data_IF_194549739164
#
_entry.id   IF_194549739164
#
_cell.length_a   1.000
_cell.length_b   1.000
_cell.length_c   1.000
_cell.angle_alpha   90.00
_cell.angle_beta   90.00
_cell.angle_gamma   90.00
#
_symmetry.space_group_name_H-M   'P 1'
#
loop_
_entity.id
_entity.type
_entity.pdbx_description
1 polymer ?
#
# COMPACT_ATOMS: atom_id res chain seq x y z
N UNK A 1 -5.13 -14.93 6.18
CA UNK A 1 -5.51 -15.14 4.95
C UNK A 1 -5.25 -13.73 3.88
N UNK A 2 -4.52 -14.26 2.57
CA UNK A 2 -3.32 -13.35 2.50
C UNK A 2 -4.23 -12.11 1.87
N UNK A 3 -5.44 -11.77 2.53
CA UNK A 3 -5.96 -10.35 2.32
C UNK A 3 -6.29 -9.74 3.17
N UNK A 4 -5.44 -10.13 4.30
CA UNK A 4 -5.98 -9.27 5.48
C UNK A 4 -4.71 -8.44 6.00
N UNK A 5 -4.83 -7.49 5.74
CA UNK A 5 -3.75 -5.98 5.87
C UNK A 5 -3.66 -5.44 7.60
N UNK A 6 -2.66 -5.57 8.03
CA UNK A 6 -2.62 -5.03 9.54
C UNK A 6 -2.68 -3.54 9.32
N UNK A 7 -3.86 -3.66 10.58
CA UNK A 7 -4.35 -2.13 11.01
C UNK A 7 -4.49 -1.46 12.29
N UNK A 8 -3.21 -0.61 12.13
CA UNK A 8 -3.31 0.10 13.70
C UNK A 8 -4.43 0.13 14.28
N UNK A 9 -4.38 -0.23 15.52
CA UNK A 9 -5.34 -0.12 16.73
C UNK A 9 -5.62 1.38 17.26
N UNK A 10 -4.87 2.08 17.24
CA UNK A 10 -4.68 3.33 17.39
C UNK A 10 -4.94 4.26 16.41
N UNK A 11 -5.94 4.28 15.60
CA UNK A 11 -6.42 5.03 14.67
C UNK A 11 -7.89 4.38 13.78
N UNK A 12 -8.30 6.23 13.24
CA UNK A 12 -9.63 5.15 12.83
C UNK A 12 -9.39 5.24 11.34
N UNK A 13 -10.10 4.49 10.67
CA UNK A 13 -10.17 4.29 9.17
C UNK A 13 -11.56 4.68 7.92
N UNK A 14 -11.35 4.88 7.30
CA UNK A 14 -12.55 5.45 6.19
C UNK A 14 -12.44 4.38 4.91
N UNK A 15 -13.01 2.95 4.72
CA UNK A 15 -12.67 1.91 4.56
C UNK A 15 -12.93 2.67 2.77
N UNK A 16 -13.66 3.11 2.56
CA UNK A 16 -14.29 3.38 1.11
C UNK A 16 -13.00 4.69 0.59
N UNK A 17 -12.36 4.99 1.21
CA UNK A 17 -11.55 7.12 0.80
C UNK A 17 -9.89 6.19 1.04
N UNK A 18 -10.08 4.70 1.65
CA UNK A 18 -8.48 4.18 1.49
C UNK A 18 -7.70 5.92 2.51
N UNK A 19 -7.69 6.24 3.71
CA UNK A 19 -7.67 7.10 4.35
C UNK A 19 -7.54 6.63 5.98
N UNK A 20 -6.59 7.12 6.60
CA UNK A 20 -6.92 6.84 8.35
C UNK A 20 -6.46 7.97 8.83
N UNK A 21 -7.10 7.82 10.13
CA UNK A 21 -6.83 9.12 11.44
C UNK A 21 -6.47 9.01 12.56
N UNK A 22 -5.55 9.07 12.86
CA UNK A 22 -4.62 9.05 14.06
C UNK A 22 -4.56 10.43 14.83
N UNK A 23 -5.42 9.90 16.28
CA UNK A 23 -5.51 10.81 17.45
C UNK A 23 -3.88 11.58 17.59
N UNK A 24 -4.24 13.07 17.43
CA UNK A 24 -3.27 13.91 18.23
C UNK A 24 -3.72 14.72 18.91
N UNK A 25 -5.07 14.29 19.66
CA UNK A 25 -5.14 15.60 21.06
C UNK A 25 -6.23 16.39 20.33
N UNK A 26 -7.51 16.04 21.58
CA UNK A 26 -8.81 17.27 21.14
C UNK A 26 -9.25 16.50 20.08
N UNK A 27 -9.25 17.82 19.06
CA UNK A 27 -9.98 17.54 17.89
C UNK A 27 -8.67 17.21 16.30
N UNK A 28 -7.43 17.20 16.61
CA UNK A 28 -6.09 17.17 15.71
C UNK A 28 -6.37 15.73 15.69
N UNK A 29 -5.79 15.42 14.61
CA UNK A 29 -5.56 14.18 13.67
C UNK A 29 -4.11 14.41 12.65
N UNK A 30 -3.55 13.06 12.89
CA UNK A 30 -2.39 12.97 11.46
C UNK A 30 -3.68 12.13 10.58
N UNK A 31 -3.28 12.36 9.24
CA UNK A 31 -4.04 11.73 7.90
C UNK A 31 -3.22 11.19 7.78
N UNK A 32 -3.49 9.97 6.58
CA UNK A 32 -2.26 8.97 5.86
C UNK A 32 -3.29 8.36 5.21
N UNK A 33 -2.54 7.50 3.80
CA UNK A 33 -2.92 6.33 3.16
C UNK A 33 -2.98 5.10 3.71
N UNK A 34 -3.81 4.43 3.46
CA UNK A 34 -3.76 2.47 3.92
C UNK A 34 -3.55 2.02 3.33
N UNK A 35 -2.30 0.60 3.92
CA UNK A 35 -1.74 -0.37 2.43
C UNK A 35 -2.50 -0.85 1.85
N UNK A 36 -3.86 -1.32 1.35
CA UNK A 36 -4.11 -1.47 0.34
C UNK A 36 -4.07 -0.39 -0.58
N UNK A 37 -4.43 1.07 -0.39
CA UNK A 37 -4.41 1.98 -1.51
C UNK A 37 -2.70 1.61 -2.13
N UNK A 38 -2.10 1.39 -1.25
CA UNK A 38 -0.01 1.75 -1.57
C UNK A 38 -0.02 0.49 -2.11
N UNK A 39 -1.18 -0.95 -2.08
CA UNK A 39 -0.43 -2.02 -2.88
C UNK A 39 -1.25 -2.19 -4.48
N UNK A 40 -2.41 -1.06 -4.42
CA UNK A 40 -2.96 -1.26 -5.57
C UNK A 40 -2.24 -0.09 -6.48
N UNK A 41 -1.77 0.90 -5.89
CA UNK A 41 -1.24 2.51 -6.28
C UNK A 41 0.15 2.05 -7.03
N UNK A 42 1.32 1.07 -5.93
CA UNK A 42 2.73 1.26 -5.98
C UNK A 42 3.19 2.00 -5.34
N UNK A 43 4.59 2.57 -5.19
CA UNK A 43 5.05 3.57 -4.65
C UNK A 43 5.09 5.15 -5.04
N UNK A 44 4.34 5.74 -4.80
CA UNK A 44 3.88 7.21 -5.34
C UNK A 44 5.08 8.13 -5.29
N UNK A 45 5.11 8.77 -6.58
CA UNK A 45 6.72 9.33 -6.96
C UNK A 45 6.29 11.21 -7.19
N UNK A 46 4.79 11.23 -6.39
CA UNK A 46 4.40 13.00 -5.76
C UNK A 46 3.07 12.76 -4.88
N UNK A 47 3.72 13.52 -4.45
CA UNK A 47 2.61 14.04 -2.72
C UNK A 47 2.26 15.40 -2.77
N UNK A 48 1.32 16.00 -3.07
CA UNK A 48 1.01 17.53 -3.25
C UNK A 48 0.10 18.13 -2.00
N UNK A 49 -0.10 17.41 -0.65
CA UNK A 49 -0.70 18.22 0.33
C UNK A 49 -1.52 19.46 -0.08
N UNK A 50 -3.01 19.99 0.87
CA UNK A 50 -3.49 21.39 0.52
C UNK A 50 -2.19 22.01 1.62
N UNK A 51 -1.94 23.52 1.58
CA UNK A 51 -1.44 24.18 2.51
C UNK A 51 -1.68 24.46 3.54
N UNK A 52 -0.89 24.35 4.58
CA UNK A 52 -1.46 24.65 6.09
C UNK A 52 -2.39 25.90 5.93
N UNK A 53 -3.13 26.21 6.89
CA UNK A 53 -4.24 26.84 7.15
C UNK A 53 -5.22 27.38 6.41
N UNK A 54 -5.56 26.10 5.53
CA UNK A 54 -6.46 26.09 4.60
C UNK A 54 -7.69 24.88 4.95
N UNK A 55 -8.73 25.67 4.77
CA UNK A 55 -10.00 25.19 5.24
C UNK A 55 -10.86 24.33 3.80
N UNK A 56 -10.90 22.63 4.02
CA UNK A 56 -11.58 21.72 3.53
C UNK A 56 -12.60 21.02 3.42
N UNK A 57 -13.51 21.67 2.60
CA UNK A 57 -14.87 20.46 3.05
C UNK A 57 -14.94 19.21 2.58
N UNK A 58 -15.65 18.74 3.83
CA UNK A 58 -16.00 16.94 3.10
C UNK A 58 -16.21 16.98 1.74
N UNK A 59 -15.49 15.08 1.44
CA UNK A 59 -15.72 15.34 -0.22
C UNK A 59 -14.57 15.96 -1.04
N UNK A 60 -13.37 16.53 -0.42
CA UNK A 60 -12.84 17.73 -0.79
C UNK A 60 -11.18 17.36 -0.57
N UNK A 61 -10.39 17.29 -1.82
CA UNK A 61 -9.08 16.59 -1.91
C UNK A 61 -8.55 17.72 -0.61
N UNK A 62 -7.90 16.44 0.16
CA UNK A 62 -6.68 16.91 1.34
C UNK A 62 -5.24 16.91 0.06
N UNK A 63 -4.97 16.06 -0.61
CA UNK A 63 -3.51 15.69 -1.49
C UNK A 63 -4.44 15.17 -2.41
N UNK A 64 -3.12 15.65 -3.39
CA UNK A 64 -2.92 15.10 -4.74
C UNK A 64 -1.96 13.82 -4.48
N UNK A 65 -1.85 12.67 -5.16
CA UNK A 65 -1.11 11.27 -4.94
C UNK A 65 -0.89 10.96 -6.22
N UNK A 66 0.42 10.62 -6.76
CA UNK A 66 0.73 10.00 -8.29
C UNK A 66 1.70 9.40 -8.08
N UNK A 67 1.62 7.97 -8.76
CA UNK A 67 2.67 7.03 -8.95
C UNK A 67 2.91 6.71 -10.18
N UNK A 68 3.59 6.28 -10.95
CA UNK A 68 3.77 5.72 -12.36
C UNK A 68 2.32 4.45 -12.55
N UNK A 69 1.29 4.10 -11.46
CA UNK A 69 0.33 3.23 -12.18
C UNK A 69 -1.29 3.36 -11.30
N UNK A 70 -0.94 4.83 -11.29
CA UNK A 70 -2.17 5.56 -10.10
C UNK A 70 -2.03 7.00 -10.38
N UNK A 71 -3.10 7.94 -10.46
CA UNK A 71 -3.74 9.31 -10.40
C UNK A 71 -4.40 9.36 -9.36
N UNK A 72 -4.38 10.12 -8.01
CA UNK A 72 -5.67 10.32 -7.74
C UNK A 72 -5.68 11.47 -6.33
N UNK A 73 -6.51 11.36 -5.25
CA UNK A 73 -6.91 12.36 -4.70
C UNK A 73 -6.95 11.33 -3.00
N UNK A 74 -6.09 12.75 -2.13
CA UNK A 74 -7.05 11.68 -0.99
C UNK A 74 -7.88 12.35 -0.33
N UNK A 75 -9.08 11.85 -0.65
CA UNK A 75 -10.51 12.97 -0.26
C UNK A 75 -11.27 12.82 1.24
N UNK A 76 -11.16 13.85 2.31
CA UNK A 76 -11.04 13.84 3.33
C UNK A 76 -13.17 13.74 3.40
N UNK A 77 -13.42 12.89 4.27
CA UNK A 77 -14.74 12.65 4.89
C UNK A 77 -15.28 13.59 5.40
N UNK A 78 -15.09 14.62 6.22
CA UNK A 78 -15.10 15.50 6.65
C UNK A 78 -14.75 16.73 6.56
N UNK A 79 -15.06 17.75 7.30
CA UNK A 79 -14.58 18.94 7.09
C UNK A 79 -13.68 19.34 7.96
N UNK A 80 -12.31 19.63 7.47
CA UNK A 80 -11.45 19.92 8.32
C UNK A 80 -10.32 21.23 7.94
N UNK A 81 -9.36 21.64 8.78
CA UNK A 81 -8.34 22.40 8.34
C UNK A 81 -7.49 21.99 8.43
N UNK A 82 -6.31 22.42 7.35
CA UNK A 82 -4.93 21.42 7.48
C UNK A 82 -4.41 22.35 8.44
N UNK A 83 -3.41 21.94 9.80
CA UNK A 83 -3.12 22.59 10.37
C UNK A 83 -1.18 22.04 10.39
N UNK A 84 -0.48 21.03 9.98
CA UNK A 84 0.74 21.07 9.36
C UNK A 84 0.79 20.09 8.01
N UNK A 85 1.78 19.84 7.73
CA UNK A 85 2.27 19.03 6.66
C UNK A 85 3.38 18.11 6.58
N UNK A 86 3.43 17.02 6.40
CA UNK A 86 4.64 16.12 6.84
C UNK A 86 5.85 16.50 5.47
N UNK A 87 6.87 17.01 5.83
CA UNK A 87 8.04 17.38 4.99
C UNK A 87 8.55 16.31 4.22
N UNK A 88 8.47 15.29 5.29
CA UNK A 88 9.24 13.96 4.97
C UNK A 88 8.64 13.80 3.91
N UNK A 89 7.34 13.67 3.15
CA UNK A 89 6.89 13.17 1.94
C UNK A 89 6.71 13.44 1.24
N UNK A 90 7.35 14.89 1.07
CA UNK A 90 8.05 15.98 -0.12
C UNK A 90 8.83 15.64 -0.97
N UNK A 91 9.74 15.33 -0.21
CA UNK A 91 10.96 14.91 -0.41
C UNK A 91 11.33 13.51 -1.12
N UNK A 92 10.45 12.85 -0.39
CA UNK A 92 10.51 11.44 -0.71
C UNK A 92 9.45 10.69 -0.32
N UNK A 93 8.38 10.89 -1.72
CA UNK A 93 6.99 10.49 -1.87
C UNK A 93 6.74 9.29 -1.58
N UNK A 94 7.99 7.92 -1.58
CA UNK A 94 8.06 6.69 -1.60
C UNK A 94 7.62 6.36 0.39
N UNK A 95 7.79 7.23 1.00
CA UNK A 95 7.90 6.87 2.71
C UNK A 95 6.21 6.50 3.04
N UNK A 96 5.39 7.07 2.12
CA UNK A 96 3.74 7.05 2.22
C UNK A 96 3.51 5.57 2.09
N UNK A 97 4.12 5.03 1.45
CA UNK A 97 3.83 3.05 1.17
C UNK A 97 5.31 2.12 1.95
N UNK A 98 6.40 2.83 1.83
CA UNK A 98 7.08 2.45 3.04
C UNK A 98 6.64 2.36 4.15
N UNK A 99 6.20 2.91 4.86
CA UNK A 99 5.53 2.78 6.63
C UNK A 99 4.39 3.97 6.59
N UNK A 100 3.37 3.14 5.90
CA UNK A 100 2.20 3.98 5.63
C UNK A 100 1.27 4.49 6.77
N UNK A 101 1.81 3.85 8.02
CA UNK A 101 1.20 4.09 9.53
C UNK A 101 2.31 4.85 10.53
N UNK A 102 3.37 4.82 10.28
CA UNK A 102 4.40 5.09 10.46
C UNK A 102 4.69 7.10 9.94
N UNK A 103 5.95 6.96 9.52
CA UNK A 103 5.92 8.14 8.76
C UNK A 103 5.45 9.22 7.61
N UNK A 104 4.58 8.10 7.01
CA UNK A 104 4.03 8.40 5.56
C UNK A 104 2.82 8.77 6.20
N UNK A 105 2.40 9.59 7.17
CA UNK A 105 1.33 10.75 6.95
C UNK A 105 1.49 11.55 6.31
N UNK A 106 0.35 12.17 5.86
CA UNK A 106 0.67 13.47 4.84
C UNK A 106 0.20 14.92 5.13
N UNK A 107 -0.47 14.68 6.40
CA UNK A 107 -0.91 16.30 6.89
C UNK A 107 -1.55 16.35 8.39
N UNK A 108 -1.58 16.75 9.18
CA UNK A 108 -2.11 17.52 10.18
C UNK A 108 -3.52 18.23 10.35
N UNK A 109 -4.46 17.51 10.66
CA UNK A 109 -5.97 18.36 10.38
C UNK A 109 -6.21 18.47 11.93
N UNK A 110 -7.28 19.53 11.81
CA UNK A 110 -8.20 19.78 12.94
C UNK A 110 -9.59 19.10 12.13
N UNK A 111 -9.84 18.18 12.82
CA UNK A 111 -11.61 17.88 12.45
C UNK A 111 -12.25 18.52 13.11
N UNK A 112 -13.66 19.35 12.10
CA UNK A 112 -14.64 20.36 12.78
C UNK A 112 -15.39 19.66 12.91
N UNK A 113 -16.00 18.66 12.98
CA UNK A 113 -17.31 17.60 13.22
C UNK A 113 -17.02 16.54 13.74
N UNK A 114 -17.72 15.68 14.56
CA UNK A 114 -18.18 14.97 15.35
C UNK A 114 -17.07 13.40 14.05
N UNK A 115 -16.18 12.92 14.75
CA UNK A 115 -15.24 12.10 13.73
C UNK A 115 -16.32 10.44 13.50
N UNK A 116 -17.52 10.22 14.30
CA UNK A 116 -18.26 9.42 14.16
C UNK A 116 -19.17 9.87 13.00
N UNK A 117 -19.43 11.04 12.48
CA UNK A 117 -20.33 11.37 11.62
C UNK A 117 -19.60 11.33 10.08
N UNK A 118 -18.37 11.05 10.39
CA UNK A 118 -17.48 11.03 9.44
C UNK A 118 -17.24 9.13 8.67
N UNK A 119 -18.39 8.39 8.92
CA UNK A 119 -18.04 7.23 8.75
C UNK A 119 -16.62 6.57 8.76
N UNK A 120 -15.84 7.04 9.48
CA UNK A 120 -14.99 6.03 10.33
C UNK A 120 -14.89 5.11 11.37
N UNK A 121 -14.55 4.06 11.30
CA UNK A 121 -14.42 3.15 12.11
C UNK A 121 -13.18 2.73 12.61
N UNK A 122 -13.14 2.08 13.90
CA UNK A 122 -12.30 1.12 14.38
C UNK A 122 -11.40 0.26 13.61
N UNK A 123 -10.26 -0.16 13.98
CA UNK A 123 -9.47 -1.16 12.98
C UNK A 123 -10.16 -2.25 12.72
N UNK A 124 -11.02 -3.22 14.17
CA UNK A 124 -11.29 -3.99 13.97
C UNK A 124 -12.46 -4.48 13.03
N UNK A 125 -13.60 -3.47 12.81
CA UNK A 125 -13.98 -2.76 11.88
C UNK A 125 -13.79 -2.76 10.20
N UNK A 126 -12.82 -1.87 10.55
CA UNK A 126 -11.87 -2.14 9.05
C UNK A 126 -11.18 -2.97 8.56
N UNK A 127 -10.90 -3.86 9.20
CA UNK A 127 -9.96 -5.26 8.89
C UNK A 127 -11.22 -5.83 8.20
N UNK A 128 -12.54 -6.16 8.55
CA UNK A 128 -13.79 -7.02 8.03
C UNK A 128 -13.62 -6.23 6.65
N UNK A 129 -14.23 -5.08 6.53
CA UNK A 129 -14.48 -4.19 5.68
C UNK A 129 -13.77 -4.35 4.58
N UNK A 130 -11.94 -3.74 4.86
CA UNK A 130 -10.60 -4.14 3.60
C UNK A 130 -10.85 -5.63 3.13
N UNK A 131 -10.94 -6.62 4.17
CA UNK A 131 -10.74 -8.03 3.67
C UNK A 131 -11.94 -8.33 2.54
N UNK A 132 -13.40 -7.73 2.57
CA UNK A 132 -14.21 -7.77 1.66
C UNK A 132 -13.79 -7.00 0.51
N UNK A 133 -13.51 -6.05 0.61
CA UNK A 133 -12.76 -5.16 -0.57
C UNK A 133 -11.65 -5.10 -1.11
N UNK A 134 -10.64 -5.96 -0.69
CA UNK A 134 -9.51 -6.27 -1.05
C UNK A 134 -9.76 -7.65 -1.76
N UNK A 135 -10.93 -8.76 -1.74
CA UNK A 135 -11.02 -9.66 -2.19
C UNK A 135 -11.70 -9.44 -3.76
N UNK A 136 -12.53 -8.38 -3.23
CA UNK A 136 -13.30 -7.67 -4.48
C UNK A 136 -12.76 -7.23 -5.82
N UNK A 137 -11.61 -6.48 -5.16
CA UNK A 137 -10.66 -5.90 -5.93
C UNK A 137 -9.29 -6.72 -6.00
N UNK A 138 -9.34 -7.66 -5.86
CA UNK A 138 -7.71 -8.59 -6.51
C UNK A 138 -6.66 -7.93 -5.65
N UNK A 139 -6.74 -7.26 -4.35
CA UNK A 139 -5.76 -6.73 -3.56
C UNK A 139 -5.45 -7.38 -2.67
N UNK A 140 -4.19 -8.00 -3.21
CA UNK A 140 -3.55 -9.38 -1.50
C UNK A 140 -2.42 -8.18 -0.99
N UNK A 141 -2.51 -8.55 0.26
CA UNK A 141 -2.09 -7.99 1.28
C UNK A 141 -0.62 -8.20 1.54
N UNK A 142 0.17 -7.68 1.48
CA UNK A 142 1.54 -7.69 1.13
C UNK A 142 2.51 -7.53 1.78
N UNK A 143 3.56 -8.03 2.43
CA UNK A 143 4.23 -7.61 3.43
C UNK A 143 4.88 -5.96 3.00
N UNK A 144 5.11 -6.01 1.92
CA UNK A 144 6.27 -4.75 1.26
C UNK A 144 5.06 -4.41 0.31
N UNK A 145 5.15 -3.29 -0.13
CA UNK A 145 4.98 -2.68 -1.74
C UNK A 145 5.60 -2.77 -2.45
N UNK A 146 5.95 -3.61 -3.88
CA UNK A 146 6.62 -4.13 -4.62
C UNK A 146 6.99 -2.97 -5.61
N UNK A 147 8.45 -2.92 -5.76
CA UNK A 147 8.72 -1.87 -7.38
C UNK A 147 8.11 -2.44 -8.37
N UNK A 148 8.73 -3.64 -8.74
CA UNK A 148 7.45 -4.20 -10.17
C UNK A 148 6.43 -5.08 -9.66
N UNK A 149 5.53 -5.51 -10.50
CA UNK A 149 4.64 -6.66 -10.38
C UNK A 149 4.66 -7.30 -11.69
N UNK A 150 4.76 -8.76 -11.52
CA UNK A 150 4.20 -9.61 -12.79
C UNK A 150 3.63 -10.91 -12.67
N UNK A 151 2.57 -10.76 -13.78
CA UNK A 151 1.86 -11.97 -13.57
C UNK A 151 2.57 -12.95 -14.88
N UNK A 152 2.83 -14.13 -14.37
CA UNK A 152 3.86 -14.98 -15.22
C UNK A 152 3.25 -16.23 -15.28
N UNK A 153 2.93 -16.72 -16.41
CA UNK A 153 2.44 -17.77 -16.59
C UNK A 153 3.07 -18.83 -17.13
N UNK A 154 3.38 -20.05 -17.47
CA UNK A 154 3.65 -21.04 -18.37
C UNK A 154 3.51 -22.50 -18.41
N UNK A 155 3.53 -23.50 -19.23
CA UNK A 155 3.08 -24.95 -19.50
C UNK A 155 4.50 -25.65 -18.61
N UNK A 156 5.61 -25.25 -18.36
CA UNK A 156 6.28 -26.07 -17.73
C UNK A 156 6.73 -24.93 -16.56
N UNK A 157 7.94 -25.59 -15.47
CA UNK A 157 8.54 -24.60 -14.59
C UNK A 157 9.42 -23.87 -14.99
N UNK A 158 10.06 -24.52 -15.76
CA UNK A 158 11.50 -23.77 -16.23
C UNK A 158 11.23 -22.53 -16.83
N UNK A 159 10.30 -22.43 -17.61
CA UNK A 159 9.86 -21.08 -18.67
C UNK A 159 9.68 -20.28 -17.34
N UNK A 160 8.53 -20.75 -16.44
CA UNK A 160 8.38 -19.66 -15.17
C UNK A 160 9.46 -18.81 -15.09
N UNK A 161 10.38 -20.02 -13.88
CA UNK A 161 11.55 -19.41 -13.80
C UNK A 161 12.54 -18.67 -14.35
N UNK A 162 12.81 -19.13 -15.38
CA UNK A 162 13.56 -18.59 -16.92
C UNK A 162 13.16 -16.94 -16.60
N UNK A 163 11.97 -16.97 -16.95
CA UNK A 163 11.18 -15.76 -17.69
C UNK A 163 11.46 -14.54 -16.20
N UNK A 164 11.14 -15.04 -14.87
CA UNK A 164 11.77 -14.73 -13.53
C UNK A 164 13.04 -14.13 -13.43
N UNK A 165 13.95 -14.70 -13.87
CA UNK A 165 15.53 -14.54 -13.80
C UNK A 165 15.98 -13.89 -14.56
N UNK A 166 15.29 -13.50 -16.43
CA UNK A 166 15.54 -12.95 -17.05
C UNK A 166 14.84 -11.09 -16.93
N UNK A 167 13.56 -11.16 -15.95
CA UNK A 167 13.01 -10.08 -15.53
C UNK A 167 13.90 -9.37 -14.64
N UNK A 168 14.34 -10.16 -13.47
CA UNK A 168 15.50 -9.73 -12.41
C UNK A 168 16.61 -9.33 -12.68
N UNK A 169 17.33 -9.74 -13.80
CA UNK A 169 18.63 -9.45 -13.77
C UNK A 169 18.37 -8.56 -15.02
N UNK A 170 17.75 -7.75 -16.45
CA UNK A 170 17.64 -7.08 -16.91
C UNK A 170 16.66 -5.47 -16.14
N UNK A 171 15.78 -5.79 -15.37
CA UNK A 171 14.85 -4.57 -15.05
C UNK A 171 14.95 -4.22 -13.38
N UNK A 172 15.21 -4.97 -12.84
CA UNK A 172 15.15 -4.86 -10.89
C UNK A 172 16.78 -4.80 -10.79
N UNK A 173 16.78 -3.20 -9.82
CA UNK A 173 17.83 -3.03 -9.28
C UNK A 173 17.91 -3.24 -7.81
N UNK A 174 19.68 -2.94 -7.49
CA UNK A 174 19.75 -3.76 -6.02
C UNK A 174 19.10 -3.19 -4.81
N UNK A 175 18.72 -3.97 -4.01
CA UNK A 175 17.44 -3.38 -3.22
C UNK A 175 15.85 -3.85 -3.12
N UNK A 176 15.92 -3.42 -5.18
CA UNK A 176 14.27 -2.94 -5.47
C UNK A 176 13.86 -4.63 -5.49
N UNK A 177 12.37 -4.55 -5.29
CA UNK A 177 11.54 -5.74 -5.52
C UNK A 177 10.93 -5.60 -6.40
N UNK A 178 10.81 -7.53 -7.04
CA UNK A 178 9.58 -7.73 -7.79
C UNK A 178 8.76 -8.90 -7.10
N UNK A 179 7.49 -8.51 -7.35
CA UNK A 179 6.35 -9.66 -7.43
C UNK A 179 5.65 -10.23 -8.20
N UNK A 180 5.93 -11.41 -8.12
CA UNK A 180 5.44 -12.48 -8.98
C UNK A 180 4.02 -13.08 -8.41
N UNK A 181 3.09 -13.42 -9.52
CA UNK A 181 1.94 -13.98 -9.29
C UNK A 181 2.23 -14.73 -10.27
N UNK A 182 2.18 -16.02 -10.14
CA UNK A 182 2.21 -17.47 -10.67
C UNK A 182 1.43 -18.44 -10.18
N UNK A 183 1.35 -19.55 -10.82
CA UNK A 183 0.75 -20.91 -9.98
C UNK A 183 1.64 -22.31 -11.21
N UNK A 184 0.75 -23.26 -10.75
CA UNK A 184 1.26 -24.85 -11.33
C UNK A 184 1.96 -24.24 -12.87
N UNK A 185 2.95 -25.23 -13.42
CA UNK A 185 3.76 -26.08 -13.06
C UNK A 185 4.73 -25.54 -11.27
N UNK A 186 4.76 -24.57 -11.40
CA UNK A 186 5.92 -23.87 -10.27
C UNK A 186 5.56 -23.85 -8.80
N UNK A 187 6.47 -24.29 -7.96
CA UNK A 187 6.01 -24.35 -6.57
C UNK A 187 6.67 -24.02 -5.84
N UNK A 188 6.57 -23.52 -4.44
CA UNK A 188 7.06 -22.78 -3.35
C UNK A 188 8.64 -23.64 -3.80
N UNK A 189 9.10 -24.58 -3.14
CA UNK A 189 10.18 -25.25 -3.07
C UNK A 189 10.97 -24.47 -4.35
N UNK A 190 10.28 -24.34 -5.98
CA UNK A 190 11.33 -23.88 -7.03
C UNK A 190 11.78 -22.72 -6.70
N UNK A 191 10.58 -21.88 -6.26
CA UNK A 191 10.84 -20.46 -6.12
C UNK A 191 11.92 -20.16 -4.90
N UNK A 192 12.24 -20.98 -3.73
CA UNK A 192 13.00 -20.72 -3.12
C UNK A 192 14.46 -21.19 -3.38
N UNK A 193 14.71 -22.18 -4.39
CA UNK A 193 15.68 -23.06 -4.77
C UNK A 193 16.12 -22.03 -5.25
N UNK A 194 15.54 -21.06 -6.36
CA UNK A 194 15.59 -20.23 -7.64
C UNK A 194 16.61 -19.04 -6.62
N UNK A 195 15.33 -18.96 -5.52
CA UNK A 195 15.77 -17.16 -4.71
C UNK A 195 17.75 -17.64 -4.38
N UNK A 196 17.52 -19.17 -3.97
CA UNK A 196 18.90 -19.34 -3.32
C UNK A 196 20.17 -19.28 -4.24
N UNK A 197 19.63 -19.85 -5.24
CA UNK A 197 20.72 -20.08 -6.65
C UNK A 197 21.25 -18.69 -7.18
N UNK A 198 20.40 -17.41 -7.09
CA UNK A 198 20.42 -16.48 -7.83
C UNK A 198 20.94 -14.95 -6.87
N UNK A 199 21.25 -16.10 -5.61
CA UNK A 199 21.16 -14.96 -4.43
C UNK A 199 20.21 -13.62 -4.02
N UNK A 200 18.73 -13.91 -4.53
CA UNK A 200 17.37 -13.24 -3.83
C UNK A 200 17.32 -13.38 -3.08
N UNK A 201 16.47 -12.43 -2.10
CA UNK A 201 16.08 -12.92 -1.28
C UNK A 201 14.48 -12.92 -1.28
N UNK A 202 13.64 -13.69 -0.39
CA UNK A 202 12.43 -13.73 -0.54
C UNK A 202 11.64 -13.10 0.56
N UNK A 203 11.34 -12.07 0.42
CA UNK A 203 10.90 -11.00 1.51
C UNK A 203 9.25 -11.55 2.10
N UNK A 204 8.64 -12.25 0.84
CA UNK A 204 6.88 -12.21 1.00
C UNK A 204 7.00 -12.88 0.36
N UNK A 205 6.11 -14.20 0.89
CA UNK A 205 5.66 -15.39 0.08
C UNK A 205 3.86 -15.88 0.44
N UNK A 206 3.17 -16.26 -0.64
CA UNK A 206 1.93 -16.90 0.14
C UNK A 206 0.73 -17.43 -1.53
N UNK A 207 0.10 -17.45 -1.04
CA UNK A 207 -1.64 -17.77 -1.58
C UNK A 207 -2.63 -16.97 -1.66
N UNK A 208 -3.18 -16.89 -2.72
CA UNK A 208 -4.36 -16.08 -2.75
C UNK A 208 -5.49 -16.81 -4.26
N UNK A 209 -6.17 -18.09 -3.51
CA UNK A 209 -6.90 -19.13 -4.22
C UNK A 209 -6.03 -20.27 -5.15
N UNK A 210 -5.38 -20.38 -6.14
CA UNK A 210 -4.62 -20.99 -7.03
C UNK A 210 -3.59 -20.16 -7.35
N UNK A 211 -2.99 -19.08 -6.97
CA UNK A 211 -2.13 -17.87 -7.11
C UNK A 211 -1.22 -18.44 -6.27
N UNK A 212 -0.19 -18.43 -6.07
CA UNK A 212 1.49 -17.66 -5.63
C UNK A 212 1.73 -16.59 -5.79
N UNK A 213 1.85 -15.99 -4.97
CA UNK A 213 2.70 -14.23 -5.11
C UNK A 213 3.93 -14.62 -3.99
N UNK A 214 5.07 -13.93 -4.62
CA UNK A 214 5.96 -14.35 -3.84
C UNK A 214 6.69 -12.99 -4.43
N UNK A 215 7.32 -12.23 -3.36
CA UNK A 215 8.25 -11.43 -3.71
C UNK A 215 9.49 -11.44 -3.41
N UNK A 216 10.53 -11.15 -4.34
CA UNK A 216 11.90 -11.36 -5.02
C UNK A 216 12.43 -9.99 -4.19
N UNK A 217 13.61 -9.87 -3.78
CA UNK A 217 14.30 -8.71 -3.63
C UNK A 217 15.94 -9.36 -4.12
N UNK A 218 16.46 -8.15 -4.80
CA UNK A 218 17.90 -8.12 -5.31
C UNK A 218 18.70 -7.89 -4.71
N UNK A 219 19.24 -8.71 -4.26
CA UNK A 219 20.38 -8.82 -3.03
C UNK A 219 22.06 -7.68 -3.71
#
# INVERSE_FOLDING_TARGET
MQYDCQLPGDRLYHVGRDIWFQPAGGRFYRVGVTQPLCLMAGYFTTVRPRPVNTFIRRDTPIALIVSRKYEGALITPADVKIVGINESVLENPRIVCIDPYGSGWLAEVEIQEDPGAAGLVESSRAETLYREKNQRNGIVCLKVVPDYSRKIFGESCNMILTEIGDFMEKYVGRGETLHVITKDPVTEPDLLNMATTHGYQIVDLGRAGDLIHVIFRKS
#
